data_IF_739483789673
#
_entry.id   IF_739483789673
#
_cell.length_a   1.000
_cell.length_b   1.000
_cell.length_c   1.000
_cell.angle_alpha   90.00
_cell.angle_beta   90.00
_cell.angle_gamma   90.00
#
_symmetry.space_group_name_H-M   'P 1'
#
loop_
_entity.id
_entity.type
_entity.pdbx_description
1 polymer ?
#
# COMPACT_ATOMS: atom_id res chain seq x y z
N UNK A 1 -27.18 21.48 -18.39
CA UNK A 1 -26.66 20.47 -18.88
C UNK A 1 -24.93 20.16 -18.77
N UNK A 2 -24.38 19.81 -17.57
CA UNK A 2 -22.28 19.58 -17.80
C UNK A 2 -22.06 18.30 -18.78
N UNK A 3 -22.10 18.33 -19.46
CA UNK A 3 -21.27 17.27 -20.36
C UNK A 3 -20.31 16.43 -19.38
N UNK A 4 -20.86 14.90 -19.56
CA UNK A 4 -19.63 13.86 -18.68
C UNK A 4 -18.95 13.30 -19.39
N UNK A 5 -17.76 13.89 -19.86
CA UNK A 5 -16.76 12.92 -20.62
C UNK A 5 -16.45 11.74 -19.75
N UNK A 6 -16.50 10.69 -21.13
CA UNK A 6 -16.42 9.01 -20.25
C UNK A 6 -14.82 8.74 -19.96
N UNK A 7 -14.07 8.72 -19.41
CA UNK A 7 -12.17 8.68 -19.03
C UNK A 7 -12.40 7.09 -18.93
N UNK A 8 -13.41 6.45 -18.82
CA UNK A 8 -12.83 4.85 -18.41
C UNK A 8 -12.49 4.58 -17.03
N UNK A 9 -12.24 5.51 -15.86
CA UNK A 9 -11.62 5.86 -14.70
C UNK A 9 -13.04 5.39 -13.80
N UNK A 10 -12.94 5.08 -12.52
CA UNK A 10 -13.92 5.01 -11.43
C UNK A 10 -13.98 6.72 -10.92
N UNK A 11 -15.38 7.14 -10.79
CA UNK A 11 -15.72 8.31 -9.84
C UNK A 11 -15.84 8.35 -8.54
N UNK A 12 -15.41 9.41 -7.92
CA UNK A 12 -15.60 9.76 -6.67
C UNK A 12 -16.98 10.21 -6.53
N UNK A 13 -17.85 9.94 -5.50
CA UNK A 13 -18.88 10.62 -5.49
C UNK A 13 -19.78 11.24 -4.05
N UNK A 14 -18.46 10.41 -3.56
CA UNK A 14 -18.52 10.91 -1.88
C UNK A 14 -17.51 12.24 -1.98
N UNK A 15 -17.92 13.71 -1.38
CA UNK A 15 -17.15 14.75 -0.81
C UNK A 15 -16.20 14.43 0.31
N UNK A 16 -16.67 14.62 1.20
CA UNK A 16 -16.29 14.21 2.45
C UNK A 16 -16.78 12.88 3.52
N UNK A 17 -15.67 12.69 4.64
CA UNK A 17 -16.01 11.70 5.29
C UNK A 17 -17.15 11.73 6.45
N UNK A 18 -17.76 10.70 6.36
CA UNK A 18 -18.81 10.61 7.31
C UNK A 18 -18.78 9.19 8.43
N UNK A 19 -19.25 8.96 9.55
CA UNK A 19 -19.39 8.56 10.81
C UNK A 19 -20.30 7.72 10.70
N UNK A 20 -20.67 6.77 11.03
CA UNK A 20 -22.10 6.03 11.25
C UNK A 20 -21.75 4.52 12.63
N UNK A 21 -22.63 4.43 13.15
CA UNK A 21 -22.71 3.47 14.22
C UNK A 21 -23.78 2.81 14.19
N UNK A 22 -22.69 1.14 14.81
CA UNK A 22 -24.11 0.03 14.08
C UNK A 22 -24.88 -0.18 15.30
N UNK A 23 -25.78 -0.97 15.23
CA UNK A 23 -26.83 -0.96 16.25
C UNK A 23 -26.33 -1.64 17.44
N UNK A 24 -25.58 -2.76 16.67
CA UNK A 24 -25.12 -4.02 17.58
C UNK A 24 -23.53 -3.35 18.03
N UNK A 25 -22.93 -2.08 17.61
CA UNK A 25 -21.99 -1.55 18.51
C UNK A 25 -20.70 -2.16 17.11
N UNK A 26 -19.74 -0.69 17.65
CA UNK A 26 -18.88 -0.54 16.29
C UNK A 26 -19.06 0.72 15.36
N UNK A 27 -18.29 1.27 14.56
CA UNK A 27 -18.34 2.18 14.14
C UNK A 27 -18.13 1.78 12.35
N UNK A 28 -17.92 2.88 11.32
CA UNK A 28 -17.72 2.73 10.10
C UNK A 28 -17.28 4.21 9.50
N UNK A 29 -16.57 4.50 8.78
CA UNK A 29 -16.22 5.86 8.47
C UNK A 29 -15.64 5.42 7.10
N UNK A 30 -17.08 6.03 6.10
CA UNK A 30 -17.16 6.15 4.42
C UNK A 30 -16.67 7.63 4.06
N UNK A 31 -15.14 7.36 3.38
CA UNK A 31 -14.48 8.61 3.22
C UNK A 31 -14.52 8.36 1.20
N UNK A 32 -14.01 10.02 0.77
CA UNK A 32 -13.74 9.75 -0.36
C UNK A 32 -12.52 9.30 -0.90
N UNK A 33 -12.75 8.45 -2.43
CA UNK A 33 -11.80 7.61 -2.34
C UNK A 33 -10.13 8.67 -2.68
N UNK A 34 -9.12 8.33 -2.00
CA UNK A 34 -7.97 8.78 -2.72
C UNK A 34 -7.34 8.80 -3.74
N UNK A 35 -6.56 9.57 -4.86
CA UNK A 35 -5.70 9.05 -6.02
C UNK A 35 -4.07 8.92 -5.51
N UNK A 36 -3.97 10.29 -4.22
CA UNK A 36 -2.32 10.49 -3.77
C UNK A 36 -2.34 10.47 -2.61
N UNK A 37 -1.40 9.73 -2.15
CA UNK A 37 -0.84 9.35 -0.93
C UNK A 37 0.48 9.65 -0.62
N UNK A 38 1.05 10.22 0.56
CA UNK A 38 2.01 11.20 0.74
C UNK A 38 3.13 9.99 1.74
N UNK A 39 4.37 9.95 1.09
CA UNK A 39 5.55 9.27 2.34
C UNK A 39 6.62 9.82 2.65
N UNK A 40 6.27 11.43 2.61
CA UNK A 40 6.83 12.53 2.99
C UNK A 40 7.70 12.26 4.64
N UNK A 41 6.60 11.49 5.53
CA UNK A 41 6.91 11.38 6.88
C UNK A 41 7.93 10.21 7.17
N UNK A 42 7.84 9.34 6.21
CA UNK A 42 8.43 7.82 6.67
C UNK A 42 9.85 8.10 5.58
N UNK A 43 10.93 7.69 6.57
CA UNK A 43 11.95 6.84 5.86
C UNK A 43 12.05 5.59 5.09
N UNK A 44 12.80 5.42 4.36
CA UNK A 44 12.81 4.13 3.59
C UNK A 44 12.96 2.71 4.65
N UNK A 45 13.57 2.03 5.77
CA UNK A 45 13.39 1.56 6.63
C UNK A 45 12.08 1.79 6.89
N UNK A 46 11.48 2.57 7.13
CA UNK A 46 10.00 2.50 7.70
C UNK A 46 9.02 1.79 7.04
N UNK A 47 9.16 2.12 5.72
CA UNK A 47 8.14 1.32 4.55
C UNK A 47 8.34 0.05 4.12
N UNK A 48 9.64 -0.54 4.40
CA UNK A 48 10.04 -1.86 4.43
C UNK A 48 9.69 -2.55 6.00
N UNK A 49 9.47 -1.82 6.71
CA UNK A 49 8.58 -2.39 8.46
C UNK A 49 6.99 -2.60 7.89
N UNK A 50 6.51 -2.01 7.09
CA UNK A 50 4.93 -1.57 7.11
C UNK A 50 4.38 -2.60 6.53
N UNK A 51 5.25 -3.39 5.85
CA UNK A 51 5.11 -4.50 4.79
C UNK A 51 5.39 -6.10 5.51
N UNK A 52 4.71 -6.33 5.60
CA UNK A 52 4.73 -7.86 6.71
C UNK A 52 5.05 -8.69 6.17
N UNK A 53 4.91 -8.69 4.86
CA UNK A 53 5.58 -10.15 4.42
C UNK A 53 7.19 -10.42 4.14
N UNK A 54 7.69 -9.04 4.84
CA UNK A 54 9.27 -8.71 4.65
C UNK A 54 9.77 -9.32 6.05
N UNK A 55 9.21 -8.99 6.61
CA UNK A 55 9.58 -9.40 8.49
C UNK A 55 10.58 -10.38 8.92
N UNK A 56 10.27 -11.50 8.09
CA UNK A 56 11.03 -12.66 8.37
C UNK A 56 12.39 -12.55 7.90
N UNK A 57 12.63 -11.51 6.92
CA UNK A 57 13.78 -11.32 5.92
C UNK A 57 14.51 -10.62 6.03
N UNK A 58 14.11 -9.63 7.26
CA UNK A 58 14.70 -8.37 7.67
C UNK A 58 15.89 -8.72 8.33
N UNK A 59 16.75 -7.51 8.15
CA UNK A 59 18.52 -8.19 8.87
C UNK A 59 18.86 -9.41 8.74
N UNK A 60 18.06 -10.17 7.68
CA UNK A 60 19.04 -11.74 6.90
C UNK A 60 19.97 -11.25 5.79
N UNK A 61 20.05 -10.31 5.34
CA UNK A 61 20.55 -9.73 3.96
C UNK A 61 21.97 -9.86 4.65
N UNK A 62 23.09 -10.14 3.68
CA UNK A 62 24.66 -9.79 3.52
C UNK A 62 24.77 -9.40 4.05
N UNK A 63 24.74 -7.74 4.08
CA UNK A 63 24.85 -6.43 4.25
C UNK A 63 23.66 -5.68 5.51
N UNK A 64 23.92 -5.12 6.17
CA UNK A 64 23.34 -4.25 7.73
C UNK A 64 22.68 -3.22 6.67
N UNK A 65 23.42 -2.19 5.86
CA UNK A 65 22.96 -1.29 5.24
C UNK A 65 22.17 -1.76 3.46
N UNK A 66 21.35 -2.73 3.47
CA UNK A 66 20.72 -3.09 2.06
C UNK A 66 19.61 -2.32 2.01
N UNK A 67 20.09 -1.78 0.97
CA UNK A 67 18.75 -1.00 0.10
C UNK A 67 17.36 -2.00 -0.51
N UNK A 68 17.54 -3.42 -0.35
CA UNK A 68 16.73 -4.05 -0.91
C UNK A 68 16.34 -4.06 -2.31
N UNK A 69 17.18 -3.61 -2.85
CA UNK A 69 16.92 -3.12 -4.63
C UNK A 69 17.55 -4.15 -5.41
N UNK A 70 18.78 -3.87 -5.78
CA UNK A 70 19.99 -4.44 -6.47
C UNK A 70 20.99 -5.24 -5.65
N UNK A 71 20.90 -4.70 -4.59
CA UNK A 71 22.04 -5.28 -3.51
C UNK A 71 22.14 -7.15 -3.14
N UNK A 72 23.72 -6.97 -3.64
CA UNK A 72 23.76 -8.91 -3.79
C UNK A 72 24.14 -9.37 -2.49
N UNK A 73 22.98 -10.97 -2.09
CA UNK A 73 22.55 -11.03 -0.84
C UNK A 73 21.69 -11.18 -0.31
N UNK A 74 20.61 -9.71 -1.08
CA UNK A 74 20.17 -9.79 -0.22
C UNK A 74 18.59 -10.27 0.05
N UNK A 75 17.74 -10.84 0.90
CA UNK A 75 16.90 -11.82 1.39
C UNK A 75 15.60 -11.23 0.95
N UNK A 76 15.21 -10.02 0.73
CA UNK A 76 13.76 -9.64 0.53
C UNK A 76 13.82 -9.77 -0.78
N UNK A 77 15.08 -9.56 -1.80
CA UNK A 77 14.66 -9.64 -3.00
C UNK A 77 14.64 -10.86 -3.59
N UNK A 78 14.77 -11.90 -2.95
CA UNK A 78 14.80 -13.34 -3.50
C UNK A 78 13.17 -13.49 -2.97
N UNK A 79 12.35 -12.94 -2.21
CA UNK A 79 11.48 -13.69 -1.79
C UNK A 79 10.29 -12.40 -2.50
N UNK A 80 10.36 -11.38 -3.36
CA UNK A 80 9.66 -10.77 -3.89
C UNK A 80 9.56 -11.59 -5.05
N UNK A 81 10.72 -11.62 -5.87
CA UNK A 81 10.86 -12.51 -6.90
C UNK A 81 9.50 -13.75 -7.03
N UNK A 82 9.77 -14.52 -6.32
CA UNK A 82 8.72 -15.43 -5.89
C UNK A 82 7.22 -15.30 -5.99
N UNK A 83 6.86 -14.32 -5.18
CA UNK A 83 5.76 -13.66 -5.02
C UNK A 83 4.69 -12.81 -5.76
N UNK A 84 5.91 -11.96 -6.64
CA UNK A 84 4.87 -11.23 -7.72
C UNK A 84 4.49 -11.64 -8.72
N UNK A 85 4.40 -13.47 -9.20
CA UNK A 85 3.76 -14.24 -10.15
C UNK A 85 2.23 -14.33 -9.54
N UNK A 86 1.97 -14.10 -8.30
CA UNK A 86 1.30 -14.33 -7.28
C UNK A 86 -0.32 -13.33 -7.37
N UNK A 87 0.22 -12.28 -8.08
CA UNK A 87 -0.65 -10.87 -7.73
C UNK A 87 -1.42 -10.73 -8.87
N UNK A 88 -2.41 -11.69 -9.21
CA UNK A 88 -3.62 -11.21 -9.90
C UNK A 88 -3.89 -9.55 -10.24
N UNK A 89 -4.13 -9.14 -11.06
CA UNK A 89 -4.72 -7.67 -10.99
C UNK A 89 -6.18 -7.84 -10.93
N UNK A 90 -6.85 -7.00 -9.92
CA UNK A 90 -7.86 -6.48 -9.64
C UNK A 90 -8.84 -5.94 -11.21
#
# INVERSE_FOLDING_TARGET
MMSRTFSGLGQHTTTAARLYHFPHGGDVIDSPGVREFGLWHLEAEQITNGLVEFHDYLGRCKYRDCKHDTDPGCAASRSGRERQDRRKPF
#
